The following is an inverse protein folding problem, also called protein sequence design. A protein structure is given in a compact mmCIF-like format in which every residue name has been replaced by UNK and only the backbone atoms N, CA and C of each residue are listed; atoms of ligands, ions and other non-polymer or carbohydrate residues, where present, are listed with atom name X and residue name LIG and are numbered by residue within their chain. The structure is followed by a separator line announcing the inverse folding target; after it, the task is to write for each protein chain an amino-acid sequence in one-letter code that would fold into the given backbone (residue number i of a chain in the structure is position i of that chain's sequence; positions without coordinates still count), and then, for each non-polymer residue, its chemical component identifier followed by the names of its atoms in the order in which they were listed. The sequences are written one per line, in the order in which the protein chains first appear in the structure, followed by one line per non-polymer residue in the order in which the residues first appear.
data_IF_741669990943
#
_entry.id   IF_741669990943
#
_cell.length_a   1.000
_cell.length_b   1.000
_cell.length_c   1.000
_cell.angle_alpha   90.00
_cell.angle_beta   90.00
_cell.angle_gamma   90.00
#
_symmetry.space_group_name_H-M   'P 1'
#
loop_
_entity.id
_entity.type
_entity.pdbx_description
1 polymer ?
#
# COMPACT_ATOMS: atom_id res chain seq x y z
N UNK A 1 -43.86 -58.32 -11.69
CA UNK A 1 -42.77 -57.59 -11.31
C UNK A 1 -42.20 -57.44 -10.07
N UNK A 2 -41.36 -58.05 -9.84
CA UNK A 2 -40.85 -58.49 -8.64
C UNK A 2 -41.07 -57.79 -7.56
N UNK A 3 -41.22 -58.81 -6.20
CA UNK A 3 -41.09 -57.57 -4.99
C UNK A 3 -40.14 -57.80 -4.35
N UNK A 4 -39.79 -57.00 -3.83
CA UNK A 4 -38.95 -56.86 -2.44
C UNK A 4 -38.96 -55.85 -1.30
N UNK A 5 -39.31 -56.26 -0.24
CA UNK A 5 -39.31 -55.03 1.19
C UNK A 5 -38.55 -55.54 1.73
N UNK A 6 -38.91 -54.44 2.72
CA UNK A 6 -37.66 -53.97 3.94
C UNK A 6 -36.17 -53.31 4.45
N UNK A 7 -36.72 -52.26 4.85
CA UNK A 7 -35.46 -51.65 5.78
C UNK A 7 -35.22 -52.43 7.08
N UNK A 8 -34.21 -52.52 7.69
CA UNK A 8 -33.22 -51.91 8.40
C UNK A 8 -32.01 -52.12 8.36
N UNK A 9 -31.22 -51.28 9.50
CA UNK A 9 -30.38 -50.84 10.99
C UNK A 9 -29.08 -51.00 10.77
N UNK A 10 -28.59 -50.44 11.73
CA UNK A 10 -26.90 -50.34 12.35
C UNK A 10 -25.98 -49.56 12.14
N UNK A 11 -26.16 -48.65 12.69
CA UNK A 11 -24.72 -48.45 13.17
C UNK A 11 -23.48 -48.26 12.79
N UNK A 12 -22.50 -47.38 13.26
CA UNK A 12 -21.81 -46.50 14.63
C UNK A 12 -21.14 -45.42 14.26
N UNK A 13 -21.24 -44.34 15.23
CA UNK A 13 -20.47 -44.37 15.94
C UNK A 13 -18.87 -43.80 15.88
N UNK A 14 -18.04 -42.60 15.65
CA UNK A 14 -17.34 -42.27 15.90
C UNK A 14 -17.18 -40.94 16.11
N UNK A 15 -17.32 -40.39 17.61
CA UNK A 15 -17.01 -38.85 17.52
C UNK A 15 -15.45 -39.34 18.33
N UNK A 16 -14.61 -38.59 17.55
CA UNK A 16 -12.90 -38.35 18.42
C UNK A 16 -12.43 -36.63 18.42
N UNK A 17 -12.73 -36.61 19.41
CA UNK A 17 -12.84 -35.67 20.35
C UNK A 17 -11.05 -35.12 19.77
N UNK A 18 -10.64 -34.28 19.43
CA UNK A 18 -9.15 -33.98 18.67
C UNK A 18 -8.85 -32.51 20.17
N UNK A 19 -8.86 -32.65 21.15
CA UNK A 19 -7.56 -32.10 22.02
C UNK A 19 -6.65 -31.69 21.60
N UNK A 20 -5.93 -30.86 21.40
CA UNK A 20 -4.52 -30.41 21.41
C UNK A 20 -4.47 -28.69 21.87
N UNK A 21 -4.93 -28.00 22.76
CA UNK A 21 -4.36 -26.73 22.85
C UNK A 21 -3.43 -26.83 23.61
N UNK A 22 -2.53 -25.15 23.71
CA UNK A 22 -1.23 -24.97 24.50
C UNK A 22 0.39 -25.82 23.93
N UNK A 23 1.22 -25.10 23.23
CA UNK A 23 1.64 -24.09 23.86
C UNK A 23 2.01 -23.14 22.46
N UNK A 24 1.77 -21.72 22.73
CA UNK A 24 2.31 -20.80 21.95
C UNK A 24 3.52 -20.08 22.62
N UNK A 25 4.61 -20.81 22.58
CA UNK A 25 5.97 -19.92 23.38
C UNK A 25 6.93 -19.59 21.94
N UNK A 26 6.66 -18.39 21.99
CA UNK A 26 8.44 -17.69 21.80
C UNK A 26 8.58 -17.71 20.06
N UNK A 27 8.53 -16.62 20.08
CA UNK A 27 9.05 -16.34 18.56
C UNK A 27 10.43 -16.11 18.61
N UNK A 28 11.57 -16.98 18.26
CA UNK A 28 12.62 -16.72 18.05
C UNK A 28 13.14 -18.02 18.39
N UNK A 29 13.84 -18.77 17.15
CA UNK A 29 15.08 -19.45 16.84
C UNK A 29 14.18 -20.44 15.66
N UNK A 30 15.31 -19.95 14.60
CA UNK A 30 14.90 -20.86 13.16
C UNK A 30 15.91 -22.48 13.60
N UNK A 31 15.12 -23.27 13.66
CA UNK A 31 16.06 -25.07 13.33
C UNK A 31 14.93 -25.51 12.57
N UNK A 32 15.46 -25.81 11.65
CA UNK A 32 15.11 -26.48 9.99
C UNK A 32 15.36 -27.72 10.47
N UNK A 33 14.62 -28.68 10.48
CA UNK A 33 14.24 -29.94 10.87
C UNK A 33 14.80 -30.97 9.31
N UNK A 34 15.69 -31.37 9.23
CA UNK A 34 16.48 -31.49 7.89
C UNK A 34 15.58 -33.01 7.70
N UNK A 35 15.22 -32.73 6.44
CA UNK A 35 14.11 -34.42 5.17
C UNK A 35 14.97 -33.88 4.28
N UNK A 36 16.13 -35.09 3.51
CA UNK A 36 16.18 -35.46 2.74
C UNK A 36 16.17 -34.35 1.22
N UNK A 37 17.86 -34.08 0.86
CA UNK A 37 18.57 -33.76 -0.02
C UNK A 37 18.15 -32.28 -0.75
N UNK A 38 18.11 -31.70 -1.27
CA UNK A 38 18.94 -30.90 -2.25
C UNK A 38 19.45 -29.74 -2.01
N UNK A 39 20.83 -29.79 -1.71
CA UNK A 39 21.54 -28.59 -1.20
C UNK A 39 21.62 -27.47 -2.33
N UNK A 40 20.62 -26.10 -2.69
CA UNK A 40 21.23 -24.94 -3.18
C UNK A 40 21.21 -23.86 -1.99
N UNK A 41 22.93 -24.05 -1.76
CA UNK A 41 23.41 -22.98 -0.87
C UNK A 41 23.49 -21.74 -1.50
N UNK A 42 22.47 -20.97 -0.69
CA UNK A 42 22.75 -18.92 -0.76
C UNK A 42 23.80 -18.78 -0.13
N UNK A 43 24.74 -17.96 -0.59
CA UNK A 43 25.46 -17.24 0.31
C UNK A 43 24.48 -16.27 1.38
N UNK A 44 24.98 -16.12 2.43
CA UNK A 44 24.20 -14.81 2.87
C UNK A 44 25.26 -13.73 2.61
N UNK A 45 23.95 -12.93 2.50
CA UNK A 45 24.41 -11.32 2.20
C UNK A 45 24.83 -10.42 3.40
N UNK A 46 26.41 -9.59 3.23
CA UNK A 46 26.54 -9.39 4.38
C UNK A 46 26.28 -8.03 4.45
N UNK A 47 25.28 -7.45 5.72
CA UNK A 47 24.91 -5.76 5.44
C UNK A 47 26.30 -5.22 5.53
N UNK A 48 26.57 -4.33 5.03
CA UNK A 48 27.62 -3.22 5.28
C UNK A 48 26.85 -1.99 6.19
N UNK A 49 27.69 -2.30 7.66
CA UNK A 49 27.50 -0.85 8.64
C UNK A 49 27.36 -0.33 7.92
N UNK A 50 26.85 1.28 8.42
CA UNK A 50 26.78 2.38 8.32
C UNK A 50 28.19 3.19 8.73
N UNK A 51 29.07 3.99 8.64
CA UNK A 51 29.65 5.10 9.11
C UNK A 51 29.04 6.25 8.44
N UNK A 52 27.87 6.70 9.52
CA UNK A 52 27.70 8.27 10.10
C UNK A 52 29.09 9.14 10.03
N UNK A 53 29.11 10.02 8.97
CA UNK A 53 30.74 11.15 9.82
C UNK A 53 30.22 12.77 8.94
N UNK A 54 30.11 12.85 10.38
CA UNK A 54 29.97 14.52 10.38
C UNK A 54 31.28 15.48 9.58
N UNK A 55 30.34 16.51 9.14
CA UNK A 55 31.18 17.67 8.96
C UNK A 55 30.28 18.76 8.38
N UNK A 56 29.35 19.16 9.37
CA UNK A 56 28.52 20.09 9.52
C UNK A 56 29.68 21.62 9.95
N UNK A 57 29.92 22.57 8.55
CA UNK A 57 30.72 23.96 9.05
C UNK A 57 29.90 24.79 8.88
N UNK A 58 29.67 25.21 10.22
CA UNK A 58 28.95 26.32 10.45
C UNK A 58 29.97 27.55 10.74
N UNK A 59 29.68 28.76 9.74
CA UNK A 59 30.62 30.02 9.70
C UNK A 59 29.79 30.78 10.33
N UNK A 60 29.73 31.37 11.70
CA UNK A 60 28.90 32.81 12.52
C UNK A 60 29.90 33.67 12.17
N UNK A 61 29.06 34.81 12.29
CA UNK A 61 29.36 35.99 13.03
C UNK A 61 29.94 36.95 11.90
N UNK A 62 28.94 38.35 11.47
CA UNK A 62 29.64 39.41 12.00
C UNK A 62 28.34 39.65 11.75
N UNK A 63 27.56 40.56 13.57
CA UNK A 63 27.45 41.07 14.18
C UNK A 63 27.80 42.97 13.71
N UNK A 64 27.06 43.87 12.98
CA UNK A 64 27.05 45.43 13.59
C UNK A 64 25.61 45.65 13.82
N UNK A 65 25.50 46.42 15.21
CA UNK A 65 24.33 47.20 15.55
C UNK A 65 24.06 48.14 14.72
N UNK A 66 23.16 49.14 15.44
CA UNK A 66 23.00 50.29 15.10
C UNK A 66 21.46 50.61 14.26
N UNK A 67 20.46 51.55 14.52
CA UNK A 67 19.89 51.89 15.58
C UNK A 67 18.42 52.24 15.36
N UNK A 68 17.61 52.66 16.69
CA UNK A 68 16.02 52.94 16.22
C UNK A 68 16.29 54.09 16.12
N UNK A 69 15.29 54.52 15.12
CA UNK A 69 14.58 56.20 15.66
C UNK A 69 12.70 55.89 15.98
N UNK A 70 12.50 56.08 16.80
CA UNK A 70 11.89 56.57 17.30
C UNK A 70 11.28 57.77 16.53
N UNK A 71 9.91 57.60 15.65
CA UNK A 71 9.79 58.43 14.28
C UNK A 71 8.32 58.55 14.48
N UNK A 72 7.45 59.17 14.98
CA UNK A 72 5.64 59.86 14.34
C UNK A 72 6.06 60.03 13.09
N UNK A 73 5.69 59.24 11.90
CA UNK A 73 5.01 59.41 10.48
C UNK A 73 4.32 59.16 10.14
N UNK A 74 3.27 60.02 9.71
CA UNK A 74 1.77 60.11 9.27
C UNK A 74 1.70 59.43 7.94
N UNK A 75 1.00 58.47 7.73
CA UNK A 75 0.59 58.11 6.54
C UNK A 75 1.60 57.66 5.02
N UNK A 76 1.50 56.37 5.10
CA UNK A 76 0.79 55.96 3.80
C UNK A 76 0.38 54.50 4.15
N UNK A 77 -0.47 54.54 3.54
CA UNK A 77 -1.53 53.33 3.34
C UNK A 77 -1.02 52.37 2.38
N UNK A 78 -0.26 51.80 2.59
CA UNK A 78 0.63 50.51 2.26
C UNK A 78 -0.57 49.29 2.98
N UNK A 79 -0.82 48.40 2.01
CA UNK A 79 -1.19 47.06 2.65
C UNK A 79 0.26 46.57 3.11
N UNK A 80 0.68 46.36 4.72
CA UNK A 80 1.14 45.63 5.51
C UNK A 80 0.40 44.13 5.45
N UNK A 81 0.85 42.80 5.27
CA UNK A 81 0.54 42.01 5.29
C UNK A 81 0.44 41.92 6.81
N UNK A 82 -1.30 41.92 7.04
CA UNK A 82 -1.44 41.47 8.65
C UNK A 82 -1.47 39.87 8.82
N UNK A 83 -0.73 39.93 9.90
CA UNK A 83 -0.74 39.05 10.35
C UNK A 83 -1.75 38.44 11.52
N UNK A 84 -2.65 37.26 10.36
CA UNK A 84 -4.36 37.24 11.10
C UNK A 84 -3.74 36.11 11.43
N UNK A 85 -3.38 35.61 12.70
CA UNK A 85 -3.35 34.06 13.43
C UNK A 85 -4.23 33.10 13.11
N UNK A 86 -4.04 32.12 13.34
CA UNK A 86 -5.49 30.91 12.72
C UNK A 86 -6.74 31.30 13.00
N UNK A 87 -7.37 31.38 12.08
CA UNK A 87 -8.81 31.79 12.34
C UNK A 87 -9.90 30.30 12.40
N UNK A 88 -10.62 30.14 13.09
CA UNK A 88 -11.83 29.08 13.27
C UNK A 88 -12.78 28.62 12.07
N UNK A 89 -12.22 27.43 11.53
CA UNK A 89 -13.42 27.09 10.68
C UNK A 89 -14.40 26.66 11.19
N UNK A 90 -15.09 27.16 9.95
CA UNK A 90 -16.67 25.59 10.44
C UNK A 90 -16.68 24.67 10.14
N UNK A 91 -16.09 24.70 9.16
CA UNK A 91 -16.29 23.34 8.47
C UNK A 91 -15.31 23.12 7.31
N UNK A 92 -14.24 21.94 7.41
CA UNK A 92 -13.96 21.53 6.50
C UNK A 92 -14.23 21.95 4.96
N UNK A 93 -13.44 22.73 4.02
CA UNK A 93 -13.46 22.20 2.72
C UNK A 93 -14.08 20.83 1.85
N UNK A 94 -14.82 20.11 1.73
CA UNK A 94 -15.04 18.95 1.10
C UNK A 94 -13.73 19.20 -0.18
N UNK A 95 -12.91 18.20 -0.25
CA UNK A 95 -12.51 18.46 -1.73
C UNK A 95 -12.96 18.14 -2.89
N UNK A 96 -12.62 18.60 -4.12
CA UNK A 96 -13.18 18.68 -5.19
C UNK A 96 -13.15 16.89 -5.70
N UNK A 97 -14.11 16.72 -6.58
CA UNK A 97 -13.93 15.35 -6.63
C UNK A 97 -12.51 15.14 -7.70
N UNK A 98 -11.68 14.34 -7.37
CA UNK A 98 -10.60 14.02 -8.31
C UNK A 98 -11.02 13.59 -9.68
N UNK A 99 -10.39 14.85 -10.45
CA UNK A 99 -10.73 14.56 -12.07
C UNK A 99 -9.69 14.08 -12.82
N UNK A 100 -9.13 13.09 -13.57
CA UNK A 100 -8.05 12.64 -14.48
C UNK A 100 -7.98 11.44 -14.72
N UNK A 101 -6.80 11.72 -15.63
CA UNK A 101 -6.48 10.05 -15.98
C UNK A 101 -6.67 8.62 -14.60
N UNK A 102 -5.91 9.02 -13.77
CA UNK A 102 -5.92 8.33 -12.84
C UNK A 102 -7.27 7.40 -12.18
N UNK A 103 -8.57 8.49 -12.04
CA UNK A 103 -10.08 8.35 -12.13
C UNK A 103 -10.41 7.52 -13.41
N UNK A 104 -10.29 8.16 -14.86
CA UNK A 104 -10.59 7.31 -15.58
C UNK A 104 -10.15 5.81 -15.64
N UNK A 105 -8.85 5.33 -15.49
CA UNK A 105 -7.98 4.39 -15.21
C UNK A 105 -9.04 3.31 -14.16
N UNK A 106 -8.94 3.93 -13.53
CA UNK A 106 -9.73 3.06 -11.98
C UNK A 106 -11.44 3.00 -12.26
N UNK A 107 -11.98 3.80 -12.96
CA UNK A 107 -13.19 3.52 -13.59
C UNK A 107 -13.14 2.25 -14.75
N UNK A 108 -12.21 2.03 -15.44
CA UNK A 108 -12.34 1.43 -16.18
C UNK A 108 -12.08 -0.01 -15.78
N UNK A 109 -11.12 0.29 -15.08
CA UNK A 109 -10.41 -1.08 -14.00
C UNK A 109 -12.14 -1.61 -13.31
N UNK A 110 -12.38 -0.74 -12.66
CA UNK A 110 -14.05 -1.25 -11.73
C UNK A 110 -15.33 -1.63 -13.02
N UNK A 111 -15.17 -1.09 -14.31
CA UNK A 111 -16.10 -1.27 -15.07
C UNK A 111 -16.05 -2.61 -15.70
N UNK A 112 -14.83 -3.64 -14.95
CA UNK A 112 -14.62 -4.87 -15.53
C UNK A 112 -14.99 -5.67 -14.24
N UNK A 113 -15.35 -5.32 -13.51
CA UNK A 113 -15.95 -6.17 -12.18
C UNK A 113 -14.67 -6.16 -11.60
N UNK A 114 -13.85 -5.31 -11.13
CA UNK A 114 -12.67 -5.24 -9.70
C UNK A 114 -13.23 -4.57 -9.30
N UNK A 115 -13.18 -4.75 -7.78
CA UNK A 115 -13.32 -3.68 -6.87
C UNK A 115 -12.40 -3.27 -6.29
N UNK A 116 -12.24 -1.53 -6.58
CA UNK A 116 -11.28 -1.26 -6.56
C UNK A 116 -11.41 -0.12 -4.76
N UNK A 117 -12.14 -0.04 -4.42
CA UNK A 117 -12.55 0.41 -2.73
C UNK A 117 -11.18 0.21 -1.55
N UNK A 118 -10.26 1.11 -1.67
CA UNK A 118 -9.40 0.51 -0.49
C UNK A 118 -7.97 0.13 -1.22
N UNK A 119 -7.90 0.05 -2.48
CA UNK A 119 -6.72 -0.69 -3.32
C UNK A 119 -6.14 0.69 -4.39
N UNK A 120 -6.88 1.68 -4.58
CA UNK A 120 -7.07 2.32 -5.56
C UNK A 120 -5.45 3.19 -6.19
N UNK A 121 -4.81 3.85 -4.68
CA UNK A 121 -3.30 4.42 -4.50
C UNK A 121 -2.40 3.11 -5.47
N UNK A 122 -2.57 1.64 -4.82
CA UNK A 122 -1.82 0.66 -5.34
C UNK A 122 -2.23 0.07 -6.84
N UNK A 123 -3.18 0.19 -7.70
CA UNK A 123 -3.78 -0.04 -8.66
C UNK A 123 -3.26 0.97 -9.67
N UNK A 124 -3.05 2.51 -9.19
CA UNK A 124 -2.51 3.15 -10.26
C UNK A 124 -1.21 3.53 -9.87
N UNK A 125 -0.61 2.98 -8.86
CA UNK A 125 0.91 2.93 -8.60
C UNK A 125 1.33 1.65 -9.70
N UNK A 126 0.62 0.54 -9.70
CA UNK A 126 1.26 -0.92 -10.29
C UNK A 126 1.40 -0.70 -11.35
N UNK A 127 0.14 0.24 -12.41
CA UNK A 127 -0.33 0.86 -13.77
C UNK A 127 1.03 1.74 -13.74
N UNK A 128 1.48 2.95 -13.29
CA UNK A 128 2.79 3.38 -13.68
C UNK A 128 3.69 2.63 -13.81
N UNK A 129 4.31 1.51 -12.80
CA UNK A 129 5.25 1.22 -12.62
C UNK A 129 5.21 0.54 -13.84
N UNK A 130 4.32 -0.22 -14.26
CA UNK A 130 4.25 -1.03 -15.74
C UNK A 130 4.92 -0.11 -17.22
N UNK A 131 4.29 1.35 -17.34
CA UNK A 131 4.99 2.29 -17.97
C UNK A 131 6.90 2.48 -17.57
N UNK A 132 7.32 1.86 -16.55
CA UNK A 132 8.68 2.32 -16.59
C UNK A 132 9.32 0.63 -16.84
N UNK A 133 8.22 -0.05 -17.53
CA UNK A 133 9.24 -1.67 -17.58
C UNK A 133 9.05 -2.25 -16.50
N UNK A 134 8.56 -2.28 -15.70
CA UNK A 134 8.27 -3.44 -14.43
C UNK A 134 7.31 -4.16 -14.75
N UNK A 135 7.96 -5.64 -14.62
CA UNK A 135 6.92 -6.40 -15.01
C UNK A 135 6.28 -7.60 -13.85
N UNK A 136 7.14 -7.17 -12.78
CA UNK A 136 6.76 -7.99 -11.59
C UNK A 136 5.31 -7.18 -10.78
N UNK A 137 5.05 -5.66 -10.91
CA UNK A 137 4.49 -5.10 -9.66
C UNK A 137 3.04 -5.22 -10.04
N UNK A 138 2.33 -5.07 -11.55
CA UNK A 138 1.16 -5.28 -12.08
C UNK A 138 0.40 -7.14 -11.67
N UNK A 139 1.33 -7.99 -11.97
CA UNK A 139 1.10 -9.34 -11.34
C UNK A 139 0.98 -9.62 -9.32
N UNK A 140 1.75 -9.05 -8.91
CA UNK A 140 1.77 -8.78 -7.41
C UNK A 140 0.38 -8.06 -7.16
N UNK A 141 -0.14 -7.25 -7.83
CA UNK A 141 -1.25 -6.62 -7.29
C UNK A 141 -2.61 -7.37 -8.08
N UNK A 142 -2.20 -8.07 -9.07
CA UNK A 142 -3.34 -8.90 -9.46
C UNK A 142 -3.88 -10.09 -8.72
N UNK A 143 -2.65 -10.32 -7.99
CA UNK A 143 -2.27 -11.52 -7.07
C UNK A 143 -3.47 -11.22 -5.98
N UNK A 144 -2.80 -10.29 -5.50
CA UNK A 144 -3.58 -9.62 -4.24
C UNK A 144 -4.73 -9.46 -4.24
N UNK A 145 -5.59 -8.77 -5.53
CA UNK A 145 -7.09 -8.83 -5.78
C UNK A 145 -7.26 -10.00 -5.36
N UNK A 146 -7.12 -10.97 -6.33
CA UNK A 146 -7.77 -12.07 -6.26
C UNK A 146 -7.79 -13.42 -5.15
N UNK A 147 -7.14 -13.12 -4.27
CA UNK A 147 -6.96 -13.34 -2.86
C UNK A 147 -8.14 -12.61 -1.76
N UNK A 148 -8.02 -11.65 -2.27
CA UNK A 148 -8.48 -10.65 -1.47
C UNK A 148 -10.01 -10.83 -1.57
N UNK A 149 -10.70 -11.75 -3.36
CA UNK A 149 -11.99 -11.48 -3.73
C UNK A 149 -12.40 -10.25 -4.08
N UNK A 150 -11.72 -9.15 -4.58
CA UNK A 150 -11.59 -8.16 -4.48
C UNK A 150 -11.62 -8.13 -6.87
N UNK A 151 -11.64 -9.43 -7.42
CA UNK A 151 -11.81 -9.87 -8.24
C UNK A 151 -12.29 -11.19 -8.66
N UNK A 152 -13.37 -11.34 -9.60
CA UNK A 152 -13.27 -12.77 -10.23
C UNK A 152 -12.69 -13.04 -11.52
N UNK A 153 -11.78 -11.99 -11.69
CA UNK A 153 -11.05 -12.12 -13.11
C UNK A 153 -9.85 -13.28 -13.03
N UNK A 154 -9.41 -14.22 -14.14
CA UNK A 154 -8.17 -14.93 -14.13
C UNK A 154 -6.88 -13.97 -13.91
N UNK A 155 -5.91 -14.66 -13.16
CA UNK A 155 -4.74 -13.77 -12.84
C UNK A 155 -3.95 -12.78 -14.03
N UNK A 156 -3.95 -13.94 -15.09
CA UNK A 156 -3.33 -13.09 -16.52
C UNK A 156 -4.57 -12.36 -16.86
N UNK A 157 -5.63 -12.71 -16.64
CA UNK A 157 -6.74 -11.56 -17.74
C UNK A 157 -6.61 -10.23 -16.64
N UNK A 158 -6.47 -10.25 -15.51
CA UNK A 158 -6.48 -9.07 -14.67
C UNK A 158 -5.36 -8.39 -15.05
N UNK A 159 -3.84 -9.23 -14.92
CA UNK A 159 -2.69 -8.81 -15.59
C UNK A 159 -2.81 -7.55 -16.78
N UNK A 160 -3.58 -7.91 -17.42
CA UNK A 160 -3.56 -7.32 -19.37
C UNK A 160 -4.40 -6.47 -18.68
N UNK A 161 -5.53 -6.71 -18.20
CA UNK A 161 -6.80 -5.56 -17.75
C UNK A 161 -5.88 -4.60 -17.28
N UNK A 162 -5.19 -4.41 -15.74
CA UNK A 162 -4.01 -3.08 -15.17
C UNK A 162 -3.40 -2.42 -16.35
N UNK A 163 -2.46 -3.33 -17.14
CA UNK A 163 -1.71 -3.20 -18.10
C UNK A 163 -2.28 -2.55 -19.02
N UNK A 164 -3.44 -2.71 -19.85
CA UNK A 164 -3.95 -2.13 -20.47
C UNK A 164 -4.42 -1.06 -20.84
N UNK A 165 -5.43 -0.60 -19.34
CA UNK A 165 -6.38 0.51 -18.98
C UNK A 165 -4.92 1.66 -18.60
N UNK A 166 -3.97 1.03 -18.04
CA UNK A 166 -2.58 1.95 -17.31
C UNK A 166 -2.02 2.53 -18.31
N UNK A 167 -2.05 1.98 -19.26
CA UNK A 167 -1.64 2.97 -20.84
C UNK A 167 -1.86 4.28 -20.96
N UNK A 168 -3.12 4.45 -20.36
CA UNK A 168 -3.20 6.20 -20.27
C UNK A 168 -2.53 6.98 -19.34
N UNK A 169 -1.97 6.07 -18.34
CA UNK A 169 -1.15 7.16 -16.86
C UNK A 169 0.06 6.78 -17.60
N UNK A 170 1.19 6.56 -18.89
CA UNK A 170 2.42 6.06 -19.24
C UNK A 170 2.74 7.58 -19.65
N UNK A 171 1.91 8.41 -20.26
CA UNK A 171 2.07 9.94 -20.88
C UNK A 171 2.36 11.16 -19.69
N UNK A 172 1.87 10.67 -18.50
CA UNK A 172 1.39 11.75 -17.44
C UNK A 172 3.41 12.73 -17.20
#
# INVERSE_FOLDING_TARGET
MRFFSARPAAAAGAAVLMVAGALLTGCGSATVEEGEATETSVAPLERSSGASGESSSSKASSSSASESPSGQSERAQGDEPEDRGAREISEIPAPAPEQGPDQDFLAAVAEKGVNIDGAEDQLVGAAQASCQGDTVTVPAVAGQLIEQGRSELGHEELVQLITEQGRALCAQ
#
